data_IF_144453712414
#
_entry.id   IF_144453712414
#
_cell.length_a   1.000
_cell.length_b   1.000
_cell.length_c   1.000
_cell.angle_alpha   90.00
_cell.angle_beta   90.00
_cell.angle_gamma   90.00
#
_symmetry.space_group_name_H-M   'P 1'
#
loop_
_entity.id
_entity.type
_entity.pdbx_description
1 polymer ?
#
# COMPACT_ATOMS: atom_id res chain seq x y z
N UNK A 1 12.16 -17.77 11.58
CA UNK A 1 10.96 -17.78 11.14
C UNK A 1 10.56 -17.64 10.20
N UNK A 2 9.34 -18.22 9.30
CA UNK A 2 9.34 -18.10 7.75
C UNK A 2 8.79 -16.78 7.42
N UNK A 3 9.45 -16.04 6.98
CA UNK A 3 8.75 -14.65 6.51
C UNK A 3 7.84 -15.50 5.63
N UNK A 4 6.11 -14.48 5.75
CA UNK A 4 5.06 -14.67 4.86
C UNK A 4 5.40 -14.55 3.47
N UNK A 5 5.07 -15.34 2.43
CA UNK A 5 5.55 -15.34 1.12
C UNK A 5 4.59 -14.17 0.59
N UNK A 6 5.18 -13.02 0.33
CA UNK A 6 4.28 -11.63 -0.30
C UNK A 6 5.10 -11.38 -1.34
N UNK A 7 4.22 -10.54 -2.22
CA UNK A 7 4.73 -11.06 -3.64
C UNK A 7 6.25 -10.27 -4.00
N UNK A 8 6.70 -10.94 -4.93
CA UNK A 8 7.99 -10.53 -5.28
C UNK A 8 8.35 -9.02 -5.69
N UNK A 9 7.58 -8.72 -6.49
CA UNK A 9 7.78 -6.70 -6.20
C UNK A 9 7.81 -6.29 -5.35
N UNK A 10 6.55 -6.69 -3.94
CA UNK A 10 6.62 -5.99 -2.72
C UNK A 10 8.02 -6.15 -2.04
N UNK A 11 8.14 -7.53 -2.27
CA UNK A 11 9.32 -7.85 -1.02
C UNK A 11 11.10 -7.00 -1.69
N UNK A 12 10.89 -6.29 -2.87
CA UNK A 12 12.30 -6.05 -3.28
C UNK A 12 12.08 -4.43 -2.67
N UNK A 13 10.93 -4.17 -3.44
CA UNK A 13 11.25 -2.39 -3.17
C UNK A 13 10.72 -2.58 -1.24
N UNK A 14 10.00 -3.26 -0.57
CA UNK A 14 10.12 -3.22 1.09
C UNK A 14 11.70 -3.39 1.51
N UNK A 15 12.71 -4.34 0.98
CA UNK A 15 13.92 -4.20 1.11
C UNK A 15 14.73 -3.23 0.72
N UNK A 16 15.01 -2.97 -0.24
CA UNK A 16 15.04 -0.87 -0.73
C UNK A 16 14.42 -0.02 0.10
N UNK A 17 13.21 0.52 0.78
CA UNK A 17 13.12 1.04 1.57
C UNK A 17 13.47 1.10 2.51
N UNK A 18 13.85 0.27 3.25
CA UNK A 18 14.10 -0.02 4.48
C UNK A 18 15.87 0.01 4.36
N UNK A 19 16.11 -0.25 3.39
CA UNK A 19 17.62 -0.31 3.37
C UNK A 19 18.11 1.41 3.23
N UNK A 20 17.72 1.83 2.14
CA UNK A 20 17.50 3.25 1.71
C UNK A 20 17.37 4.40 2.47
N UNK A 21 15.98 4.39 3.11
CA UNK A 21 15.41 5.17 3.61
C UNK A 21 16.70 5.86 5.14
N UNK A 22 16.80 6.76 5.24
CA UNK A 22 18.10 7.40 6.24
C UNK A 22 16.85 8.13 7.56
N UNK A 23 15.50 7.75 7.22
CA UNK A 23 14.60 8.07 8.94
C UNK A 23 14.88 9.56 9.09
N UNK A 24 14.66 10.55 7.89
CA UNK A 24 14.91 11.84 8.14
C UNK A 24 13.79 12.36 8.83
N UNK A 25 12.43 12.01 8.35
CA UNK A 25 11.15 12.51 8.70
C UNK A 25 10.42 13.30 7.44
N UNK A 26 11.59 14.18 6.39
CA UNK A 26 10.90 14.88 5.74
C UNK A 26 9.53 15.00 4.96
N UNK A 27 9.54 13.80 4.27
CA UNK A 27 8.28 13.32 3.57
C UNK A 27 7.31 13.14 5.07
N UNK A 28 7.38 13.08 6.24
CA UNK A 28 6.20 12.79 7.37
C UNK A 28 6.08 13.99 7.84
N UNK A 29 6.34 15.42 7.97
CA UNK A 29 6.07 16.82 8.00
C UNK A 29 5.55 17.12 6.91
N UNK A 30 4.94 16.64 5.61
CA UNK A 30 4.19 17.28 4.53
C UNK A 30 3.46 16.24 4.35
N UNK A 31 3.00 15.27 5.49
CA UNK A 31 1.99 14.20 4.71
C UNK A 31 1.28 13.59 5.74
N UNK A 32 -0.07 13.75 6.12
CA UNK A 32 -0.77 13.52 7.41
C UNK A 32 -0.92 11.89 7.36
N UNK A 33 -1.23 11.10 6.61
CA UNK A 33 -0.73 9.68 6.31
C UNK A 33 0.46 9.39 7.47
N UNK A 34 1.73 9.61 6.81
CA UNK A 34 2.63 8.96 7.32
C UNK A 34 3.05 10.09 8.57
N UNK A 35 2.35 11.00 9.04
CA UNK A 35 2.05 11.45 10.64
C UNK A 35 2.14 10.64 11.14
N UNK A 36 0.47 10.08 10.79
CA UNK A 36 0.03 9.14 11.87
C UNK A 36 0.42 7.50 11.53
N UNK A 37 0.79 7.06 10.61
CA UNK A 37 1.33 5.76 10.62
C UNK A 37 2.69 5.47 10.77
N UNK A 38 3.75 6.38 10.33
CA UNK A 38 5.42 6.33 10.92
C UNK A 38 6.23 6.46 9.68
N UNK A 39 7.22 6.58 9.31
CA UNK A 39 7.98 6.97 8.25
C UNK A 39 7.93 5.24 7.44
N UNK A 40 8.31 5.88 6.26
CA UNK A 40 8.34 5.00 5.24
C UNK A 40 9.50 3.43 5.25
N UNK A 41 10.66 3.74 6.38
CA UNK A 41 11.26 3.12 6.69
C UNK A 41 10.52 1.90 7.87
N UNK A 42 10.31 2.57 8.78
CA UNK A 42 9.26 2.28 9.78
C UNK A 42 8.07 1.31 9.22
N UNK A 43 7.59 1.99 8.26
CA UNK A 43 6.40 0.79 7.21
C UNK A 43 6.60 -0.04 6.75
N UNK A 44 7.96 -0.05 6.48
CA UNK A 44 8.76 -1.14 5.57
C UNK A 44 9.00 -2.54 6.20
N UNK A 45 9.85 -1.57 7.91
CA UNK A 45 10.41 -2.73 8.88
C UNK A 45 9.62 -3.20 9.96
N UNK A 46 8.26 -2.89 10.05
CA UNK A 46 7.36 -3.25 10.80
C UNK A 46 5.95 -4.05 9.74
N UNK A 47 5.91 -4.33 8.58
CA UNK A 47 4.93 -4.55 7.28
C UNK A 47 4.74 -6.03 8.05
N UNK A 48 3.58 -6.18 8.37
CA UNK A 48 3.02 -7.86 8.29
C UNK A 48 1.95 -8.09 7.35
N UNK A 49 1.63 -8.28 6.65
CA UNK A 49 0.76 -9.19 5.54
C UNK A 49 0.02 -9.63 6.05
N UNK A 50 0.00 -10.02 7.19
CA UNK A 50 -0.92 -11.17 8.49
C UNK A 50 -1.69 -10.50 9.54
N UNK A 51 -1.74 -8.86 9.61
CA UNK A 51 -2.10 -7.78 10.45
C UNK A 51 -3.12 -7.15 9.71
N UNK A 52 -4.21 -7.36 10.28
CA UNK A 52 -5.27 -5.85 10.04
C UNK A 52 -4.84 -4.84 9.74
N UNK A 53 -3.76 -4.29 10.07
CA UNK A 53 -2.77 -2.60 9.80
C UNK A 53 -2.41 -2.56 8.67
N UNK A 54 -1.85 -4.02 7.98
CA UNK A 54 -0.81 -4.65 6.88
C UNK A 54 -1.81 -4.55 5.97
N UNK A 55 -3.27 -4.55 6.28
CA UNK A 55 -4.03 -4.64 4.81
C UNK A 55 -5.02 -3.90 4.70
N UNK A 56 -4.97 -3.03 6.26
CA UNK A 56 -6.01 -1.50 5.27
C UNK A 56 -5.56 -0.77 5.61
N UNK A 57 -4.41 0.00 6.24
CA UNK A 57 -3.83 1.03 6.49
C UNK A 57 -3.54 1.30 5.01
N UNK A 58 -2.81 0.81 4.10
CA UNK A 58 -2.87 1.45 3.06
C UNK A 58 -3.44 1.98 1.87
N UNK A 59 -5.00 1.39 1.81
CA UNK A 59 -5.73 2.11 1.35
C UNK A 59 -6.14 4.05 1.62
N UNK A 60 -5.81 4.17 3.00
CA UNK A 60 -5.67 5.21 3.65
C UNK A 60 -4.83 6.44 2.23
N UNK A 61 -3.75 5.97 2.32
CA UNK A 61 -2.70 6.74 1.69
C UNK A 61 -3.11 7.43 0.21
N UNK A 62 -3.54 8.44 0.07
CA UNK A 62 -3.80 8.61 -1.45
C UNK A 62 -2.95 8.47 -2.83
N UNK A 63 -2.06 8.18 -2.73
CA UNK A 63 -0.88 7.66 -3.51
C UNK A 63 -0.39 9.31 -4.36
N UNK A 64 -0.92 10.35 -3.53
CA UNK A 64 -0.39 11.65 -3.98
C UNK A 64 1.04 11.57 -4.71
N UNK A 65 1.84 11.32 -4.57
CA UNK A 65 3.47 11.05 -4.85
C UNK A 65 4.27 12.24 -3.84
N UNK A 66 3.68 13.06 -3.32
CA UNK A 66 4.71 14.19 -2.75
C UNK A 66 5.64 13.66 -1.54
N UNK A 67 5.70 12.46 -1.14
CA UNK A 67 6.48 11.80 -0.59
C UNK A 67 7.62 11.63 -0.97
N UNK A 68 7.38 10.99 -2.27
CA UNK A 68 8.73 10.64 -3.43
C UNK A 68 9.28 11.79 -3.58
N UNK A 69 8.78 12.82 -4.39
CA UNK A 69 9.34 14.79 -4.61
C UNK A 69 9.61 14.94 -3.25
N UNK A 70 9.46 15.11 -2.34
CA UNK A 70 10.18 15.19 -1.31
C UNK A 70 11.41 14.55 -0.59
N UNK A 71 11.52 13.34 -1.06
CA UNK A 71 12.60 13.01 -0.37
C UNK A 71 13.90 12.81 -1.44
N UNK A 72 15.10 13.08 -0.56
CA UNK A 72 16.74 13.83 -0.69
C UNK A 72 16.61 12.69 -1.17
N UNK A 73 16.50 11.16 -0.77
CA UNK A 73 17.72 9.95 -1.39
C UNK A 73 17.00 9.18 -2.35
N UNK A 74 15.80 9.93 -3.06
CA UNK A 74 15.50 9.23 -4.10
C UNK A 74 14.51 7.95 -4.15
N UNK A 75 13.94 7.64 -2.16
CA UNK A 75 12.86 7.06 -2.47
C UNK A 75 11.52 7.18 -2.96
N UNK A 76 10.99 5.97 -3.43
CA UNK A 76 9.67 6.03 -3.88
C UNK A 76 8.69 5.45 -2.47
N UNK A 77 8.39 5.51 -1.55
CA UNK A 77 7.18 5.77 -0.62
C UNK A 77 5.77 5.23 -1.60
N UNK A 78 5.98 5.69 -2.04
CA UNK A 78 4.33 5.47 -3.02
C UNK A 78 4.12 4.48 -3.93
N UNK A 79 5.37 3.95 -4.09
CA UNK A 79 5.07 2.82 -4.88
C UNK A 79 4.96 2.04 -4.14
N UNK A 80 5.75 1.69 -2.84
CA UNK A 80 5.68 0.97 -1.57
C UNK A 80 4.35 0.47 -1.26
N UNK A 81 3.45 1.60 -0.95
CA UNK A 81 1.90 1.56 -0.76
C UNK A 81 1.48 0.81 -1.74
N UNK A 82 1.62 1.45 -2.92
CA UNK A 82 1.23 0.56 -3.68
C UNK A 82 1.42 -0.87 -3.81
N UNK A 83 2.29 -1.18 -3.96
CA UNK A 83 2.26 -2.73 -4.16
C UNK A 83 1.30 -3.32 -2.82
N UNK A 84 1.61 -2.88 -1.58
CA UNK A 84 1.40 -3.07 -0.57
C UNK A 84 -0.28 -3.18 -0.53
N UNK A 85 -0.60 -2.38 -1.31
CA UNK A 85 -2.25 -2.33 -1.86
C UNK A 85 -2.27 -3.59 -2.65
N UNK A 86 -1.84 -3.72 -3.49
CA UNK A 86 -2.14 -4.91 -4.57
C UNK A 86 -1.89 -6.48 -3.34
N UNK A 87 -0.94 -6.55 -2.82
CA UNK A 87 -0.51 -7.73 -2.01
C UNK A 87 -2.11 -8.02 -1.22
N UNK A 88 -2.63 -6.73 -0.48
CA UNK A 88 -3.83 -6.62 0.49
C UNK A 88 -5.14 -7.19 -0.83
N UNK A 89 -4.87 -6.96 -1.69
CA UNK A 89 -6.23 -6.95 -2.69
C UNK A 89 -5.99 -8.58 -3.45
N UNK A 90 -4.98 -9.31 -3.37
CA UNK A 90 -4.87 -10.38 -3.36
C UNK A 90 -4.74 -11.63 -2.12
N UNK A 91 -4.69 -11.07 -1.15
CA UNK A 91 -4.72 -12.08 0.04
C UNK A 91 -6.40 -11.95 0.33
N UNK A 92 -7.21 -11.40 -0.20
CA UNK A 92 -8.85 -11.00 -0.34
C UNK A 92 -9.10 -10.02 0.96
N UNK A 93 -8.16 -9.13 1.44
CA UNK A 93 -7.93 -8.16 2.20
C UNK A 93 -8.54 -6.71 1.69
N UNK A 94 -8.53 -6.28 0.89
CA UNK A 94 -9.09 -5.21 0.02
C UNK A 94 -10.95 -4.93 -0.49
N UNK A 95 -11.44 -6.71 -0.43
CA UNK A 95 -12.70 -6.99 -0.18
C UNK A 95 -13.61 -6.23 0.61
N UNK A 96 -13.86 -4.98 0.60
CA UNK A 96 -14.73 -4.33 1.76
C UNK A 96 -16.15 -4.77 1.49
N UNK A 97 -16.85 -5.01 2.54
CA UNK A 97 -18.49 -5.18 2.13
C UNK A 97 -18.99 -4.16 1.92
N UNK A 98 -18.88 -2.81 2.09
CA UNK A 98 -18.82 -1.31 1.91
C UNK A 98 -19.42 -1.34 0.47
N UNK A 99 -18.58 -1.79 -0.11
CA UNK A 99 -18.01 -1.99 -1.75
C UNK A 99 -19.12 -2.85 -2.46
N UNK A 100 -19.66 -3.58 -1.72
CA UNK A 100 -20.75 -4.74 -2.66
C UNK A 100 -21.46 -4.10 -3.28
N UNK A 101 -22.27 -3.68 -3.38
CA UNK A 101 -23.39 -2.93 -4.37
C UNK A 101 -22.57 -2.37 -5.44
N UNK A 102 -21.90 -1.87 -5.29
CA UNK A 102 -21.43 -0.99 -6.04
C UNK A 102 -20.44 -2.49 -7.27
N UNK A 103 -19.51 -3.55 -6.40
CA UNK A 103 -19.19 -4.15 -7.40
C UNK A 103 -20.01 -5.07 -8.00
N UNK A 104 -21.19 -5.25 -7.41
CA UNK A 104 -22.33 -6.14 -8.35
C UNK A 104 -23.05 -5.18 -9.03
N UNK A 105 -22.98 -4.09 -8.97
CA UNK A 105 -23.71 -3.28 -10.27
C UNK A 105 -22.66 -3.37 -11.27
N UNK A 106 -21.64 -3.36 -11.42
CA UNK A 106 -20.52 -3.20 -12.19
C UNK A 106 -20.64 -4.86 -12.97
N UNK A 107 -20.40 -5.41 -12.30
CA UNK A 107 -20.57 -7.40 -12.67
C UNK A 107 -21.53 -7.72 -13.46
N UNK A 108 -23.25 -7.43 -13.39
CA UNK A 108 -23.84 -7.07 -13.90
C UNK A 108 -23.90 -6.09 -15.07
N UNK A 109 -23.71 -5.02 -15.15
CA UNK A 109 -23.32 -3.86 -15.99
C UNK A 109 -22.42 -4.63 -17.04
N UNK A 110 -21.50 -5.08 -16.78
CA UNK A 110 -19.99 -5.65 -17.66
C UNK A 110 -20.56 -7.07 -18.20
N UNK A 111 -21.53 -7.57 -18.06
CA UNK A 111 -21.88 -9.08 -18.09
C UNK A 111 -21.98 -9.12 -19.71
N UNK A 112 -22.01 -10.16 -20.53
CA UNK A 112 -22.36 -10.42 -21.63
C UNK A 112 -24.39 -9.86 -21.84
N UNK A 113 -25.08 -9.86 -20.81
CA UNK A 113 -26.57 -9.80 -21.02
C UNK A 113 -26.46 -8.12 -21.53
N UNK A 114 -25.17 -7.03 -21.32
CA UNK A 114 -25.91 -5.75 -21.42
C UNK A 114 -24.06 -5.32 -21.59
N UNK A 115 -23.21 -6.07 -22.43
CA UNK A 115 -22.11 -5.68 -23.27
C UNK A 115 -21.89 -6.27 -24.26
N UNK A 116 -21.60 -5.78 -25.42
CA UNK A 116 -21.20 -6.56 -26.52
C UNK A 116 -20.30 -7.15 -26.62
#
# INVERSE_FOLDING_TARGET
MKQPSIRRPLQEIIAHVSETCKDCGLCRQECDFLEKYGTPKEIADCYDPKKKEGQVMPFECSLCRLCDDVCPFGINPSQMLLEIRRESVERDAGSFPEHTVLLDYERRGMSKRFTW
#
